data_IF_746642191124
#
_entry.id   IF_746642191124
#
_cell.length_a   1.000
_cell.length_b   1.000
_cell.length_c   1.000
_cell.angle_alpha   90.00
_cell.angle_beta   90.00
_cell.angle_gamma   90.00
#
_symmetry.space_group_name_H-M   'P 1'
#
loop_
_entity.id
_entity.type
_entity.pdbx_description
1 polymer ?
#
# COMPACT_ATOMS: atom_id res chain seq x y z
N UNK A 1 43.77 -14.92 15.68
CA UNK A 1 43.75 -16.22 16.28
C UNK A 1 42.57 -17.06 16.84
N UNK A 2 41.43 -16.40 17.63
CA UNK A 2 40.16 -17.24 17.71
C UNK A 2 39.16 -17.26 17.07
N UNK A 3 38.88 -16.18 16.05
CA UNK A 3 37.81 -15.94 15.49
C UNK A 3 37.76 -17.44 14.36
N UNK A 4 39.00 -17.70 13.65
CA UNK A 4 38.73 -19.00 13.33
C UNK A 4 38.52 -20.42 13.90
N UNK A 5 38.68 -20.70 14.83
CA UNK A 5 37.65 -21.60 15.41
C UNK A 5 36.13 -21.60 16.04
N UNK A 6 35.29 -20.65 15.79
CA UNK A 6 34.12 -20.07 15.85
C UNK A 6 33.19 -20.23 14.70
N UNK A 7 34.19 -19.71 13.61
CA UNK A 7 33.82 -20.19 11.95
C UNK A 7 33.33 -21.84 11.68
N UNK A 8 33.84 -22.84 12.03
CA UNK A 8 33.33 -23.92 11.56
C UNK A 8 31.86 -24.18 12.47
N UNK A 9 31.96 -23.58 13.84
CA UNK A 9 30.53 -24.08 14.85
C UNK A 9 29.66 -23.36 14.48
N UNK A 10 29.78 -21.79 14.31
CA UNK A 10 28.64 -21.43 13.64
C UNK A 10 28.37 -21.49 12.31
N UNK A 11 29.09 -22.35 11.39
CA UNK A 11 28.48 -22.74 9.98
C UNK A 11 27.91 -23.72 10.63
N UNK A 12 28.10 -24.72 11.40
CA UNK A 12 27.73 -26.07 11.42
C UNK A 12 26.31 -25.37 12.35
N UNK A 13 25.89 -24.88 12.71
CA UNK A 13 24.44 -24.31 13.24
C UNK A 13 23.90 -23.03 12.83
N UNK A 14 24.62 -23.03 11.69
CA UNK A 14 23.81 -22.12 10.40
C UNK A 14 23.61 -20.31 11.06
N UNK A 15 24.36 -20.18 11.94
CA UNK A 15 24.52 -18.75 12.53
C UNK A 15 25.00 -17.90 11.77
N UNK A 16 24.96 -17.80 10.87
CA UNK A 16 25.96 -16.94 9.67
C UNK A 16 25.71 -15.19 9.79
N UNK A 17 24.92 -14.37 10.34
CA UNK A 17 24.51 -13.47 10.59
C UNK A 17 25.73 -12.90 11.75
N UNK A 18 25.60 -13.63 12.81
CA UNK A 18 27.07 -13.43 14.00
C UNK A 18 28.06 -14.05 13.09
N UNK A 19 28.55 -14.87 12.47
CA UNK A 19 29.67 -15.13 11.60
C UNK A 19 29.98 -13.56 10.43
N UNK A 20 29.37 -13.38 9.82
CA UNK A 20 29.72 -11.93 9.49
C UNK A 20 29.64 -10.35 10.46
N UNK A 21 29.44 -10.63 11.45
CA UNK A 21 29.38 -9.28 12.88
C UNK A 21 30.71 -9.58 13.07
N UNK A 22 30.61 -11.27 13.57
CA UNK A 22 31.82 -11.29 14.56
C UNK A 22 32.98 -10.50 15.44
N UNK A 23 33.72 -10.11 13.36
CA UNK A 23 34.94 -9.23 13.89
C UNK A 23 34.67 -8.17 14.29
N UNK A 24 33.75 -7.38 13.70
CA UNK A 24 33.62 -6.32 14.25
C UNK A 24 32.38 -5.95 15.56
N UNK A 25 32.09 -7.00 16.28
CA UNK A 25 31.88 -6.64 17.33
C UNK A 25 32.67 -6.83 18.68
N UNK A 26 33.65 -7.95 17.99
CA UNK A 26 35.06 -8.38 18.79
C UNK A 26 35.69 -7.29 18.89
N UNK A 27 35.88 -6.69 18.26
CA UNK A 27 36.70 -5.22 18.17
C UNK A 27 36.24 -4.50 19.02
N UNK A 28 34.92 -4.00 19.34
CA UNK A 28 33.86 -3.14 20.15
C UNK A 28 33.71 -3.67 21.65
N UNK A 29 33.82 -5.03 21.55
CA UNK A 29 34.36 -5.18 22.62
C UNK A 29 35.66 -5.54 23.57
N UNK A 30 36.63 -5.59 22.12
CA UNK A 30 38.13 -5.31 23.09
C UNK A 30 38.72 -4.08 23.26
N UNK A 31 37.94 -2.84 22.88
CA UNK A 31 37.74 -1.32 23.62
C UNK A 31 36.86 -1.22 24.05
N UNK A 32 36.44 -2.11 25.25
CA UNK A 32 35.72 -1.77 26.27
C UNK A 32 34.53 -1.08 26.34
N UNK A 33 33.90 -1.05 24.75
CA UNK A 33 32.66 -0.24 24.98
C UNK A 33 31.90 -1.06 24.86
N UNK A 34 31.76 -2.77 25.10
CA UNK A 34 30.75 -3.53 25.13
C UNK A 34 31.10 -4.55 26.17
N UNK A 35 30.07 -5.22 27.59
CA UNK A 35 30.16 -6.01 28.16
C UNK A 35 29.93 -7.27 27.65
N UNK A 36 30.11 -8.18 28.59
CA UNK A 36 30.56 -9.65 27.95
C UNK A 36 28.49 -10.08 27.17
N UNK A 37 28.01 -9.55 28.31
CA UNK A 37 26.75 -10.19 28.13
C UNK A 37 25.93 -9.57 27.06
N UNK A 38 26.48 -7.84 27.13
CA UNK A 38 26.06 -7.07 25.74
C UNK A 38 26.14 -7.47 24.74
N UNK A 39 27.56 -7.88 24.38
CA UNK A 39 28.48 -8.55 23.28
C UNK A 39 27.61 -9.72 22.87
N UNK A 40 26.85 -10.88 23.81
CA UNK A 40 26.45 -12.09 23.36
C UNK A 40 24.83 -11.38 22.75
N UNK A 41 24.52 -10.64 23.24
CA UNK A 41 23.44 -10.44 22.93
C UNK A 41 23.15 -9.66 21.53
N UNK A 42 24.04 -8.83 21.53
CA UNK A 42 24.07 -8.02 19.86
C UNK A 42 24.74 -9.33 18.92
N UNK A 43 25.02 -9.92 19.18
CA UNK A 43 25.40 -11.08 18.32
C UNK A 43 24.11 -12.01 17.74
N UNK A 44 23.56 -11.95 18.68
CA UNK A 44 22.18 -13.16 18.90
C UNK A 44 21.26 -11.99 18.19
N UNK A 45 21.03 -11.30 18.20
CA UNK A 45 20.41 -10.22 17.80
C UNK A 45 20.60 -9.66 16.32
N UNK A 46 21.96 -9.41 15.98
CA UNK A 46 22.25 -9.56 14.70
C UNK A 46 22.04 -10.62 13.42
N UNK A 47 22.18 -12.33 13.99
CA UNK A 47 21.37 -13.34 13.66
C UNK A 47 19.88 -13.22 13.67
N UNK A 48 19.19 -12.69 14.71
CA UNK A 48 17.90 -13.11 14.37
C UNK A 48 17.20 -11.83 13.17
N UNK A 49 17.78 -10.53 13.33
CA UNK A 49 17.77 -9.88 12.36
C UNK A 49 17.78 -9.79 11.15
N UNK A 50 19.40 -10.72 10.40
CA UNK A 50 19.75 -11.35 9.65
C UNK A 50 18.18 -12.56 9.06
N UNK A 51 18.35 -13.32 10.24
CA UNK A 51 17.40 -14.57 9.49
C UNK A 51 15.26 -13.65 9.00
N UNK A 52 15.11 -12.84 10.28
CA UNK A 52 14.26 -12.27 9.62
C UNK A 52 13.78 -11.37 8.26
N UNK A 53 15.45 -10.68 8.00
CA UNK A 53 15.22 -10.03 6.65
C UNK A 53 15.44 -11.06 5.46
N UNK A 54 16.19 -12.42 5.85
CA UNK A 54 16.12 -13.00 4.94
C UNK A 54 14.64 -13.80 4.49
N UNK A 55 14.25 -14.11 5.70
CA UNK A 55 12.43 -14.87 5.53
C UNK A 55 11.88 -13.91 5.10
N UNK A 56 11.47 -12.65 4.88
CA UNK A 56 10.80 -11.54 4.82
C UNK A 56 11.06 -11.32 3.38
N UNK A 57 12.72 -11.10 2.67
CA UNK A 57 13.06 -11.01 1.25
C UNK A 57 12.58 -12.40 0.24
N UNK A 58 12.80 -13.41 1.15
CA UNK A 58 12.18 -14.99 0.56
C UNK A 58 10.93 -14.99 0.05
N UNK A 59 9.42 -13.91 1.16
CA UNK A 59 8.16 -14.01 1.11
C UNK A 59 7.59 -12.89 0.07
N UNK A 60 8.52 -11.93 -0.25
CA UNK A 60 8.91 -10.63 -0.96
C UNK A 60 8.79 -11.39 -2.72
N UNK A 61 9.80 -12.20 -2.23
CA UNK A 61 10.50 -12.88 -3.93
C UNK A 61 8.56 -13.51 -4.28
N UNK A 62 8.32 -14.33 -3.51
CA UNK A 62 7.29 -15.39 -3.58
C UNK A 62 6.26 -14.51 -4.35
N UNK A 63 5.67 -13.71 -3.83
CA UNK A 63 4.61 -12.94 -3.23
C UNK A 63 4.40 -12.16 -4.72
N UNK A 64 5.13 -12.45 -5.69
CA UNK A 64 5.30 -11.97 -6.87
C UNK A 64 4.36 -10.52 -7.36
N UNK A 65 4.97 -9.40 -6.57
CA UNK A 65 4.34 -7.78 -6.75
C UNK A 65 4.78 -7.75 -8.05
N UNK A 66 3.93 -6.62 -8.85
CA UNK A 66 4.20 -6.34 -10.03
C UNK A 66 5.45 -4.68 -9.62
N UNK A 67 4.95 -3.93 -8.36
CA UNK A 67 5.69 -3.50 -7.94
C UNK A 67 5.56 -3.46 -5.85
N UNK A 68 6.42 -3.55 -5.60
CA UNK A 68 7.18 -3.60 -3.90
C UNK A 68 6.23 -1.81 -3.53
N UNK A 69 4.89 -2.06 -3.17
CA UNK A 69 4.18 -0.43 -2.66
C UNK A 69 4.32 -0.47 -1.28
N UNK A 70 4.13 0.41 -0.69
CA UNK A 70 3.73 0.57 1.15
C UNK A 70 2.61 1.45 1.16
N UNK A 71 1.80 1.54 2.02
CA UNK A 71 0.86 2.63 2.34
C UNK A 71 1.61 3.77 2.70
N UNK A 72 3.00 3.84 2.92
CA UNK A 72 3.68 5.38 3.31
C UNK A 72 3.98 6.34 1.97
N UNK A 73 3.57 5.21 0.65
CA UNK A 73 4.18 5.21 -0.12
C UNK A 73 2.56 6.17 -1.36
N UNK A 74 1.71 5.90 -0.49
CA UNK A 74 0.10 6.50 -0.73
C UNK A 74 -0.13 7.82 -0.27
N UNK A 75 -0.66 8.68 -0.99
CA UNK A 75 -0.95 10.30 -0.92
C UNK A 75 -2.64 10.20 -0.58
N UNK A 76 -2.88 9.90 0.79
CA UNK A 76 -4.09 9.75 1.14
C UNK A 76 -5.06 11.03 1.05
N UNK A 77 -4.09 12.08 0.82
CA UNK A 77 -4.35 13.89 0.46
C UNK A 77 -5.22 13.74 -0.36
N UNK A 78 -4.59 13.03 -2.00
CA UNK A 78 -5.19 13.42 -3.19
C UNK A 78 -6.51 12.92 -3.06
N UNK A 79 -6.89 12.41 -2.80
CA UNK A 79 -8.42 11.75 -2.43
C UNK A 79 -9.15 11.48 -1.29
N UNK A 80 -9.51 12.59 -0.77
CA UNK A 80 -9.89 12.64 0.83
C UNK A 80 -11.27 11.82 0.77
N UNK A 81 -11.94 11.41 0.27
CA UNK A 81 -12.90 10.33 0.13
C UNK A 81 -12.39 8.86 0.43
N UNK A 82 -11.29 8.68 0.32
CA UNK A 82 -10.46 7.34 0.10
C UNK A 82 -10.75 7.27 1.95
N UNK A 83 -11.09 5.88 2.50
CA UNK A 83 -11.43 5.31 3.94
C UNK A 83 -10.28 5.01 4.65
N UNK A 84 -9.26 6.02 4.75
CA UNK A 84 -8.19 5.69 5.83
C UNK A 84 -7.64 4.96 6.35
N UNK A 85 -8.73 5.19 7.38
CA UNK A 85 -9.10 4.22 8.83
C UNK A 85 -8.84 3.25 8.26
N UNK A 86 -9.85 2.68 7.38
CA UNK A 86 -10.80 0.73 7.32
C UNK A 86 -8.87 0.36 6.37
N UNK A 87 -8.46 1.51 5.47
CA UNK A 87 -6.82 0.76 4.86
C UNK A 87 -5.73 0.45 5.49
N UNK A 88 -5.83 1.31 6.77
CA UNK A 88 -4.97 1.21 8.37
C UNK A 88 -5.30 -0.17 9.04
N UNK A 89 -6.56 -0.23 9.26
CA UNK A 89 -7.37 -1.30 10.03
C UNK A 89 -6.63 -2.21 9.47
N UNK A 90 -6.78 -2.49 8.26
CA UNK A 90 -6.80 -3.77 7.47
C UNK A 90 -5.16 -4.24 7.60
N UNK A 91 -4.25 -3.21 7.07
CA UNK A 91 -2.80 -2.82 7.60
C UNK A 91 -2.22 -3.95 9.09
N UNK A 92 -2.99 -4.16 10.17
CA UNK A 92 -2.95 -5.15 10.84
C UNK A 92 -2.94 -6.40 10.60
N UNK A 93 -3.29 -6.92 9.13
CA UNK A 93 -3.64 -8.34 8.97
C UNK A 93 -4.55 -9.28 9.75
N UNK A 94 -5.19 -8.55 10.61
CA UNK A 94 -6.40 -9.23 11.49
C UNK A 94 -7.23 -9.74 10.54
N UNK A 95 -7.79 -9.63 9.58
CA UNK A 95 -8.39 -9.93 8.73
C UNK A 95 -7.80 -11.15 8.23
N UNK A 96 -6.40 -11.11 7.88
CA UNK A 96 -5.33 -12.04 7.63
C UNK A 96 -5.89 -13.73 8.31
N UNK A 97 -5.92 -13.24 9.70
CA UNK A 97 -6.08 -14.21 10.87
C UNK A 97 -7.29 -14.57 11.20
N UNK A 98 -8.09 -14.06 10.65
CA UNK A 98 -9.59 -14.28 10.63
C UNK A 98 -10.04 -14.96 9.72
N UNK A 99 -9.11 -15.04 8.39
CA UNK A 99 -9.64 -15.95 7.30
C UNK A 99 -10.55 -15.13 6.01
N UNK A 100 -11.02 -13.75 6.64
CA UNK A 100 -11.45 -13.15 5.89
C UNK A 100 -11.15 -12.36 4.48
N UNK A 101 -12.34 -11.59 3.56
CA UNK A 101 -11.65 -11.48 2.71
C UNK A 101 -11.34 -10.14 2.47
N UNK A 102 -11.06 -9.40 1.27
CA UNK A 102 -11.47 -7.55 1.29
C UNK A 102 -11.53 -7.78 -0.42
N UNK A 103 -12.47 -6.62 -0.32
CA UNK A 103 -12.34 -6.25 -2.09
C UNK A 103 -12.38 -4.40 -1.91
N UNK A 104 -11.60 -4.56 -3.04
CA UNK A 104 -11.18 -3.04 -2.97
C UNK A 104 -11.69 -2.81 -4.60
N UNK A 105 -12.71 -1.80 -4.62
CA UNK A 105 -13.56 -1.25 -5.68
C UNK A 105 -13.68 -0.12 -6.02
N UNK A 106 -13.87 0.29 -7.42
CA UNK A 106 -14.09 1.85 -7.51
C UNK A 106 -12.94 2.23 -8.74
N UNK A 107 -12.93 3.55 -9.37
CA UNK A 107 -12.90 4.15 -10.70
C UNK A 107 -11.67 3.47 -10.61
N UNK A 108 -11.24 3.30 -12.01
CA UNK A 108 -9.90 3.40 -12.70
C UNK A 108 -8.61 4.75 -12.84
N UNK A 109 -7.74 3.91 -11.82
CA UNK A 109 -6.70 4.83 -11.60
C UNK A 109 -6.60 6.14 -10.07
N UNK A 110 -7.62 5.23 -8.93
CA UNK A 110 -7.67 5.59 -7.57
C UNK A 110 -6.63 5.09 -6.95
N UNK A 111 -6.07 3.80 -7.16
CA UNK A 111 -4.83 3.46 -6.30
C UNK A 111 -4.91 1.97 -5.68
N UNK A 112 -6.31 1.53 -6.16
CA UNK A 112 -7.04 0.48 -5.58
C UNK A 112 -5.70 -1.10 -5.61
N UNK A 113 -4.85 -1.27 -6.63
CA UNK A 113 -3.58 -1.97 -7.08
C UNK A 113 -2.46 -1.85 -5.86
N UNK A 114 -2.55 -0.14 -5.67
CA UNK A 114 -1.24 0.53 -4.88
C UNK A 114 -1.91 -0.43 -3.36
N UNK A 115 -3.38 0.11 -3.16
CA UNK A 115 -3.29 -0.37 -2.13
C UNK A 115 -3.48 -1.84 -1.10
N UNK A 116 -3.93 -2.84 -2.42
CA UNK A 116 -3.59 -4.46 -2.76
C UNK A 116 -2.49 -4.85 -2.04
N UNK A 117 -1.38 -4.16 -2.90
CA UNK A 117 0.06 -4.81 -2.69
C UNK A 117 0.56 -3.93 -1.61
N UNK A 118 0.23 -2.69 -1.31
CA UNK A 118 0.57 -2.35 0.12
C UNK A 118 -0.05 -3.10 1.57
N UNK A 119 -1.20 -4.03 1.56
CA UNK A 119 -1.23 -4.42 1.90
C UNK A 119 -0.29 -6.04 2.13
N UNK A 120 -0.37 -6.30 1.31
CA UNK A 120 -0.05 -7.53 0.74
C UNK A 120 1.87 -7.56 1.50
N UNK A 121 2.62 -6.42 1.15
CA UNK A 121 3.50 -6.17 1.91
C UNK A 121 3.77 -5.70 3.27
N UNK A 122 2.55 -5.59 3.83
CA UNK A 122 2.36 -5.74 5.31
C UNK A 122 1.77 -6.85 5.95
N UNK A 123 1.32 -7.56 4.54
CA UNK A 123 1.59 -9.29 5.69
C UNK A 123 2.68 -9.77 5.54
N UNK A 124 3.21 -9.70 4.26
CA UNK A 124 4.97 -10.48 4.55
C UNK A 124 5.48 -9.63 5.71
N UNK A 125 5.27 -8.68 6.30
CA UNK A 125 6.20 -8.09 7.01
C UNK A 125 6.04 -8.92 8.34
N UNK A 126 4.58 -8.72 8.44
CA UNK A 126 3.95 -9.86 9.43
C UNK A 126 4.40 -11.24 9.22
N UNK A 127 4.88 -12.27 8.66
CA UNK A 127 5.26 -13.54 8.48
C UNK A 127 4.37 -14.29 7.53
N UNK A 128 2.82 -13.92 6.97
CA UNK A 128 2.32 -14.23 6.56
C UNK A 128 3.22 -14.69 4.82
N UNK A 129 2.60 -15.59 4.29
CA UNK A 129 2.79 -15.93 2.83
C UNK A 129 1.70 -15.31 1.68
N UNK A 130 2.37 -14.53 0.95
CA UNK A 130 1.64 -13.77 0.09
C UNK A 130 1.72 -14.25 -1.42
N UNK A 131 0.64 -14.09 -2.20
CA UNK A 131 0.87 -14.51 -3.75
C UNK A 131 -0.16 -13.40 -4.23
N UNK A 132 0.70 -12.17 -5.33
CA UNK A 132 -0.33 -11.02 -6.15
C UNK A 132 -0.47 -12.19 -7.20
N UNK A 133 -1.41 -12.10 -8.13
CA UNK A 133 -1.57 -12.17 -9.49
C UNK A 133 -2.78 -11.46 -10.30
N UNK A 134 -2.55 -10.77 -11.28
CA UNK A 134 -3.35 -10.14 -12.11
C UNK A 134 -4.49 -11.51 -13.12
N UNK A 135 -5.72 -11.48 -12.48
CA UNK A 135 -7.14 -12.16 -13.18
C UNK A 135 -7.27 -12.58 -14.55
N UNK A 136 -6.40 -12.43 -15.64
CA UNK A 136 -6.09 -13.24 -16.85
C UNK A 136 -4.96 -13.74 -16.49
N UNK A 137 -3.68 -13.21 -15.98
CA UNK A 137 -3.02 -14.29 -15.67
C UNK A 137 -2.96 -15.66 -15.03
N UNK A 138 -3.87 -15.40 -13.63
CA UNK A 138 -4.48 -16.48 -12.85
C UNK A 138 -5.13 -17.72 -13.94
N UNK A 139 -5.88 -16.93 -15.08
CA UNK A 139 -6.59 -17.50 -15.87
C UNK A 139 -6.22 -18.62 -16.89
N UNK A 140 -5.17 -17.73 -17.26
CA UNK A 140 -4.24 -18.60 -18.21
C UNK A 140 -3.23 -19.29 -18.02
N UNK A 141 -2.66 -19.28 -16.54
CA UNK A 141 -2.40 -20.67 -15.96
C UNK A 141 -3.18 -21.75 -15.42
N UNK A 142 -4.60 -22.07 -14.84
CA UNK A 142 -5.28 -22.69 -14.92
C UNK A 142 -5.75 -23.17 -16.25
N UNK A 143 -5.93 -22.73 -17.01
CA UNK A 143 -5.63 -23.00 -18.41
C UNK A 143 -4.75 -23.89 -19.04
N UNK A 144 -4.16 -23.20 -18.83
CA UNK A 144 -2.73 -24.22 -19.30
C UNK A 144 -2.36 -25.28 -18.41
N UNK A 145 -2.93 -25.25 -17.27
CA UNK A 145 -2.94 -27.11 -16.41
C UNK A 145 -4.08 -27.64 -16.82
N UNK A 146 -5.28 -27.01 -17.55
CA UNK A 146 -5.82 -28.41 -18.17
C UNK A 146 -5.72 -28.70 -19.55
N UNK A 147 -4.86 -27.85 -20.16
CA UNK A 147 -4.49 -28.73 -21.74
C UNK A 147 -3.19 -29.57 -20.86
N UNK A 148 -2.27 -29.42 -20.46
CA UNK A 148 -1.26 -30.21 -19.97
C UNK A 148 -1.38 -31.55 -18.67
N UNK A 149 -2.79 -31.03 -18.34
CA UNK A 149 -2.87 -32.65 -16.79
C UNK A 149 -2.40 -31.99 -15.76
N UNK A 150 -2.20 -30.66 -15.34
CA UNK A 150 -1.11 -29.95 -14.66
C UNK A 150 -2.11 -29.32 -13.21
N UNK A 151 -3.70 -29.24 -13.50
CA UNK A 151 -4.80 -27.81 -13.16
C UNK A 151 -4.33 -28.16 -11.81
N UNK A 152 -4.64 -29.46 -11.05
CA UNK A 152 -5.06 -29.59 -9.91
C UNK A 152 -3.75 -28.96 -8.75
N UNK A 153 -2.18 -29.03 -9.08
CA UNK A 153 -0.90 -28.99 -9.25
C UNK A 153 -1.22 -27.08 -9.12
N UNK A 154 -1.38 -26.62 -10.48
CA UNK A 154 -1.40 -25.60 -10.59
C UNK A 154 -2.58 -24.51 -9.69
N UNK A 155 -3.57 -25.33 -9.75
CA UNK A 155 -4.78 -24.57 -8.42
C UNK A 155 -3.99 -24.57 -7.39
N UNK A 156 -3.52 -25.68 -6.35
CA UNK A 156 -2.98 -25.58 -5.24
C UNK A 156 -1.63 -24.24 -4.86
N UNK A 157 -1.02 -24.08 -6.38
CA UNK A 157 -0.57 -22.89 -5.72
C UNK A 157 -1.11 -21.41 -5.17
N UNK A 158 -2.63 -21.56 -6.03
CA UNK A 158 -3.64 -20.16 -5.64
C UNK A 158 -3.83 -20.64 -4.23
N UNK A 159 -4.56 -21.75 -3.99
CA UNK A 159 -4.76 -21.89 -2.29
C UNK A 159 -3.45 -21.89 -1.42
N UNK A 160 -2.64 -22.34 -1.67
CA UNK A 160 -1.69 -22.68 -0.34
C UNK A 160 -1.11 -20.96 0.49
N UNK A 161 -0.95 -20.16 0.00
CA UNK A 161 -0.91 -18.82 0.56
C UNK A 161 -1.98 -18.13 1.71
N UNK A 162 -1.03 -17.63 2.69
CA UNK A 162 -2.06 -17.14 3.33
C UNK A 162 -3.14 -16.62 3.00
N UNK A 163 -2.39 -15.29 2.50
CA UNK A 163 -3.11 -14.41 1.59
C UNK A 163 -2.59 -14.08 -0.17
N UNK A 164 -3.93 -14.05 -0.60
CA UNK A 164 -4.28 -13.75 -2.63
C UNK A 164 -4.71 -13.36 -2.72
N UNK A 165 -4.12 -12.62 -3.84
CA UNK A 165 -4.52 -10.93 -4.42
C UNK A 165 -4.62 -11.17 -5.81
N UNK A 166 -5.86 -11.01 -5.83
CA UNK A 166 -6.46 -10.88 -7.83
C UNK A 166 -6.73 -9.56 -7.68
N UNK A 167 -5.50 -9.02 -8.29
CA UNK A 167 -5.71 -7.81 -9.30
C UNK A 167 -6.73 -7.45 -10.93
N UNK A 168 -7.40 -6.92 -10.63
CA UNK A 168 -8.16 -6.30 -12.45
C UNK A 168 -9.14 -7.36 -12.62
N UNK A 169 -9.70 -7.84 -11.59
CA UNK A 169 -10.97 -8.55 -11.43
C UNK A 169 -12.49 -7.93 -12.37
N UNK A 170 -12.95 -8.69 -12.78
CA UNK A 170 -14.71 -7.74 -13.58
C UNK A 170 -13.96 -7.29 -14.98
N UNK A 171 -12.97 -7.33 -15.65
CA UNK A 171 -12.86 -6.69 -16.96
C UNK A 171 -13.51 -7.06 -17.80
N UNK A 172 -13.98 -8.03 -18.04
CA UNK A 172 -14.36 -9.02 -19.37
C UNK A 172 -14.97 -10.31 -18.49
N UNK A 173 -16.25 -11.06 -19.54
CA UNK A 173 -17.13 -12.42 -18.78
C UNK A 173 -15.95 -13.27 -19.38
N UNK A 174 -16.72 -13.93 -17.91
CA UNK A 174 -15.90 -15.53 -18.01
C UNK A 174 -16.14 -16.35 -19.00
N UNK A 175 -15.07 -17.13 -19.32
CA UNK A 175 -15.79 -18.37 -20.09
C UNK A 175 -16.39 -19.40 -19.45
N UNK A 176 -16.83 -20.14 -19.74
CA UNK A 176 -17.31 -21.18 -18.84
C UNK A 176 -16.43 -22.13 -17.62
N UNK A 177 -15.22 -22.57 -18.28
CA UNK A 177 -14.42 -22.81 -17.67
C UNK A 177 -13.50 -21.70 -16.51
N UNK A 178 -13.55 -20.56 -16.82
CA UNK A 178 -12.70 -19.55 -15.84
C UNK A 178 -13.68 -19.21 -15.03
N UNK A 179 -15.07 -19.64 -14.91
CA UNK A 179 -16.02 -19.97 -14.28
C UNK A 179 -15.74 -21.00 -13.44
N UNK A 180 -15.93 -22.20 -13.28
CA UNK A 180 -15.34 -23.39 -13.01
C UNK A 180 -14.32 -22.99 -11.80
N UNK A 181 -13.31 -22.39 -12.74
CA UNK A 181 -11.49 -22.29 -12.11
C UNK A 181 -11.77 -21.41 -10.84
N UNK A 182 -12.82 -20.20 -11.03
CA UNK A 182 -12.64 -19.16 -9.82
C UNK A 182 -13.55 -19.61 -8.99
N UNK A 183 -14.90 -20.74 -9.47
CA UNK A 183 -15.16 -21.42 -8.10
C UNK A 183 -14.61 -22.22 -6.70
N UNK A 184 -14.08 -22.99 -7.75
CA UNK A 184 -13.04 -24.07 -7.02
C UNK A 184 -12.07 -23.42 -6.85
N UNK A 185 -11.27 -22.16 -6.81
CA UNK A 185 -10.48 -21.42 -5.81
C UNK A 185 -11.32 -20.81 -4.82
N UNK A 186 -12.11 -20.13 -5.15
CA UNK A 186 -12.82 -19.13 -4.11
C UNK A 186 -13.61 -20.31 -2.82
N UNK A 187 -13.89 -21.52 -3.42
CA UNK A 187 -14.50 -22.75 -2.45
C UNK A 187 -13.45 -22.62 -1.50
N UNK A 188 -12.06 -23.00 -2.01
CA UNK A 188 -11.03 -24.14 -1.59
C UNK A 188 -10.62 -22.90 -0.77
N UNK A 189 -10.49 -21.64 -0.76
CA UNK A 189 -9.91 -20.80 -0.08
C UNK A 189 -11.05 -20.19 1.18
N UNK A 190 -12.46 -20.36 0.88
CA UNK A 190 -13.44 -20.03 2.04
C UNK A 190 -13.02 -20.53 3.45
N UNK A 191 -12.80 -19.61 4.30
CA UNK A 191 -12.82 -20.09 5.74
C UNK A 191 -11.70 -20.67 5.92
N UNK A 192 -10.77 -20.62 4.92
CA UNK A 192 -9.26 -21.11 5.28
C UNK A 192 -8.12 -20.27 5.33
N UNK A 193 -8.37 -18.84 3.93
CA UNK A 193 -7.33 -18.16 4.03
C UNK A 193 -7.65 -17.57 2.77
N UNK A 194 -6.91 -15.94 3.40
CA UNK A 194 -7.64 -14.62 2.96
C UNK A 194 -7.65 -14.49 1.58
N UNK A 195 -8.26 -13.92 0.74
CA UNK A 195 -8.07 -13.48 0.10
C UNK A 195 -8.71 -11.77 -0.73
N UNK A 196 -7.90 -11.46 -1.58
CA UNK A 196 -8.36 -9.65 -1.76
C UNK A 196 -8.60 -9.85 -3.22
N UNK A 197 -9.80 -9.11 -3.57
CA UNK A 197 -9.90 -9.11 -5.26
C UNK A 197 -10.35 -7.50 -5.18
N UNK A 198 -9.65 -7.01 -6.20
CA UNK A 198 -9.74 -5.38 -6.99
C UNK A 198 -10.62 -5.29 -8.06
N UNK A 199 -11.51 -4.73 -8.02
CA UNK A 199 -12.19 -4.50 -8.93
C UNK A 199 -12.74 -3.08 -9.01
N UNK A 200 -13.01 -3.16 -10.49
CA UNK A 200 -13.24 -1.12 -11.23
C UNK A 200 -15.08 -1.46 -11.19
N UNK A 201 -15.22 -2.93 -10.75
CA UNK A 201 -16.72 -2.64 -11.14
C UNK A 201 -17.12 -3.18 -9.21
N UNK A 202 -18.16 -2.56 -8.68
CA UNK A 202 -19.27 -2.78 -7.56
C UNK A 202 -19.71 -4.58 -7.30
N UNK A 203 -19.41 -5.18 -6.48
CA UNK A 203 -19.59 -6.46 -6.39
C UNK A 203 -21.13 -7.20 -6.91
N UNK A 204 -21.77 -6.40 -7.00
CA UNK A 204 -23.32 -6.69 -7.46
C UNK A 204 -22.99 -6.88 -8.77
N UNK A 205 -22.60 -6.24 -9.72
CA UNK A 205 -22.23 -5.93 -11.04
C UNK A 205 -21.31 -7.26 -11.62
N UNK A 206 -21.05 -8.07 -10.57
CA UNK A 206 -19.89 -9.56 -10.95
C UNK A 206 -20.94 -10.53 -10.91
N UNK A 207 -22.37 -10.50 -10.68
CA UNK A 207 -22.82 -11.65 -11.10
C UNK A 207 -23.31 -11.60 -12.41
N UNK A 208 -23.43 -10.77 -13.61
CA UNK A 208 -23.47 -10.99 -15.05
C UNK A 208 -22.27 -10.95 -15.52
N UNK A 209 -21.20 -11.33 -15.15
CA UNK A 209 -19.76 -11.69 -15.96
C UNK A 209 -19.50 -13.32 -15.82
N UNK A 210 -20.61 -14.05 -14.95
CA UNK A 210 -19.99 -15.37 -15.01
C UNK A 210 -21.66 -16.10 -15.92
N UNK A 211 -20.42 -16.74 -16.85
CA UNK A 211 -22.14 -17.43 -17.81
C UNK A 211 -22.64 -18.64 -17.25
N UNK A 212 -22.85 -18.98 -15.73
CA UNK A 212 -23.61 -20.10 -14.96
C UNK A 212 -24.19 -19.01 -13.80
N UNK A 213 -25.31 -18.45 -13.86
CA UNK A 213 -25.95 -18.00 -12.63
C UNK A 213 -25.36 -18.64 -11.60
N UNK A 214 -26.03 -20.10 -11.00
CA UNK A 214 -25.65 -20.79 -10.31
C UNK A 214 -23.90 -20.96 -9.90
N UNK A 215 -23.50 -20.92 -10.32
CA UNK A 215 -21.78 -20.92 -9.94
C UNK A 215 -21.47 -19.49 -9.88
N UNK A 216 -21.91 -18.79 -10.48
CA UNK A 216 -22.03 -17.27 -9.74
C UNK A 216 -22.65 -16.95 -8.07
N UNK A 217 -23.41 -17.69 -8.33
CA UNK A 217 -24.09 -17.36 -6.65
C UNK A 217 -23.38 -18.34 -5.28
N UNK A 218 -23.29 -19.43 -6.06
CA UNK A 218 -22.21 -20.34 -5.37
C UNK A 218 -20.32 -19.42 -4.48
N UNK A 219 -20.17 -18.94 -5.88
CA UNK A 219 -18.95 -18.44 -5.71
C UNK A 219 -18.84 -16.90 -5.45
N UNK A 220 -19.84 -16.12 -5.17
CA UNK A 220 -19.37 -14.84 -5.24
C UNK A 220 -20.23 -14.14 -3.53
N UNK A 221 -21.03 -15.06 -3.38
CA UNK A 221 -21.72 -15.42 -1.97
C UNK A 221 -21.27 -15.63 -1.08
N UNK A 222 -20.08 -16.47 -1.00
CA UNK A 222 -18.92 -16.97 -0.19
C UNK A 222 -18.15 -15.94 0.04
N UNK A 223 -17.40 -15.46 -1.34
CA UNK A 223 -16.48 -14.15 -1.61
C UNK A 223 -16.74 -12.86 -0.43
N UNK A 224 -18.35 -12.60 -1.36
CA UNK A 224 -18.84 -10.70 -0.71
C UNK A 224 -19.01 -10.99 0.67
N UNK A 225 -20.18 -11.96 0.96
CA UNK A 225 -20.75 -11.85 2.54
C UNK A 225 -19.46 -12.00 3.46
N UNK A 226 -18.52 -12.49 3.06
CA UNK A 226 -17.31 -12.73 4.50
C UNK A 226 -16.06 -11.88 4.16
N UNK A 227 -16.37 -10.79 3.30
CA UNK A 227 -15.28 -9.63 3.05
C UNK A 227 -15.46 -8.27 3.94
N UNK A 228 -14.30 -7.66 3.76
CA UNK A 228 -14.81 -5.89 4.31
C UNK A 228 -14.45 -5.09 2.43
N UNK A 229 -15.75 -4.57 2.69
CA UNK A 229 -15.78 -3.55 1.27
C UNK A 229 -15.10 -2.08 1.59
N UNK A 230 -14.02 -2.19 0.47
CA UNK A 230 -12.94 -1.00 0.41
C UNK A 230 -13.24 -0.39 -0.72
N UNK A 231 -14.30 0.88 -0.94
CA UNK A 231 -14.73 1.91 -2.24
C UNK A 231 -13.84 2.97 -1.83
N UNK A 232 -12.94 2.86 -3.07
CA UNK A 232 -12.09 3.97 -3.68
C UNK A 232 -12.68 5.07 -4.14
N UNK A 233 -13.45 5.88 -3.99
CA UNK A 233 -13.88 6.63 -5.20
C UNK A 233 -13.19 8.12 -4.89
N UNK A 234 -12.81 8.88 -5.88
CA UNK A 234 -12.35 9.88 -6.67
C UNK A 234 -11.26 10.13 -8.10
N UNK A 235 -10.40 11.15 -8.33
CA UNK A 235 -9.61 10.91 -9.53
C UNK A 235 -8.84 10.29 -9.60
N UNK A 236 -8.33 10.09 -10.87
CA UNK A 236 -7.40 9.39 -11.46
C UNK A 236 -6.34 9.77 -11.03
N UNK A 237 -5.46 9.01 -10.10
CA UNK A 237 -4.00 9.68 -10.04
C UNK A 237 -3.03 9.86 -10.99
N UNK A 238 -2.95 9.05 -12.32
CA UNK A 238 -1.84 8.35 -13.26
C UNK A 238 -1.59 9.79 -13.94
N UNK A 239 -2.79 10.98 -14.31
CA UNK A 239 -2.37 12.16 -14.84
C UNK A 239 -1.05 12.87 -13.65
N UNK A 240 -0.74 12.43 -12.89
CA UNK A 240 0.29 13.27 -11.98
C UNK A 240 1.38 12.52 -12.33
N UNK A 241 1.34 10.99 -12.91
CA UNK A 241 2.62 10.36 -13.49
C UNK A 241 2.68 10.82 -15.10
N UNK A 242 2.11 11.84 -15.55
CA UNK A 242 2.85 12.19 -17.30
C UNK A 242 4.21 12.58 -17.21
N UNK A 243 5.00 12.33 -18.10
CA UNK A 243 6.62 13.22 -18.30
C UNK A 243 6.79 14.25 -18.69
N UNK A 244 5.42 14.97 -19.25
CA UNK A 244 5.40 16.57 -19.46
C UNK A 244 5.17 16.99 -18.31
N UNK A 245 3.94 16.52 -17.23
CA UNK A 245 4.10 17.50 -15.96
C UNK A 245 5.69 17.65 -15.15
N UNK A 246 6.48 16.86 -15.21
CA UNK A 246 7.89 17.19 -14.54
C UNK A 246 8.79 18.46 -15.00
N UNK A 247 8.53 18.33 -16.60
CA UNK A 247 8.98 19.39 -17.03
C UNK A 247 8.31 20.64 -17.62
N UNK A 248 6.91 20.91 -16.74
CA UNK A 248 6.25 21.83 -16.99
C UNK A 248 6.21 22.54 -15.58
N UNK A 249 6.14 21.89 -14.64
CA UNK A 249 6.94 22.26 -12.94
C UNK A 249 8.25 22.78 -12.94
N UNK A 250 9.47 22.21 -13.74
CA UNK A 250 10.37 22.56 -13.90
C UNK A 250 10.71 24.38 -14.28
N UNK A 251 9.82 24.26 -15.50
CA UNK A 251 9.70 25.52 -16.08
C UNK A 251 8.95 26.81 -15.65
N UNK A 252 7.94 26.24 -14.72
CA UNK A 252 7.28 27.34 -14.06
C UNK A 252 7.75 27.62 -12.77
N UNK A 253 9.00 26.84 -12.40
CA UNK A 253 9.83 27.73 -10.84
C UNK A 253 11.16 28.40 -11.82
N UNK A 254 11.33 28.14 -12.61
CA UNK A 254 12.15 28.98 -13.29
C UNK A 254 11.98 30.31 -13.73
N UNK A 255 10.60 30.42 -14.53
CA UNK A 255 9.56 32.26 -14.43
C UNK A 255 9.57 32.55 -13.46
N UNK A 256 9.30 32.03 -12.22
CA UNK A 256 8.84 32.78 -11.00
C UNK A 256 10.23 33.40 -10.54
N UNK A 257 11.39 32.67 -10.53
CA UNK A 257 12.24 33.37 -9.68
C UNK A 257 13.01 34.39 -11.25
N UNK A 258 12.75 34.71 -11.94
CA UNK A 258 12.29 36.27 -12.87
C UNK A 258 12.15 37.52 -12.53
N UNK A 259 11.16 37.41 -11.94
CA UNK A 259 10.88 38.52 -10.95
C UNK A 259 11.78 39.25 -10.52
N UNK A 260 12.25 40.56 -11.01
CA UNK A 260 13.03 41.54 -10.23
C UNK A 260 12.48 42.03 -9.08
N UNK A 261 13.54 41.99 -8.02
CA UNK A 261 13.05 42.80 -6.77
C UNK A 261 11.73 43.96 -6.58
N UNK A 262 11.21 44.58 -5.97
CA UNK A 262 10.78 45.67 -5.61
C UNK A 262 11.72 46.77 -5.42
N UNK A 263 11.24 47.96 -6.24
CA UNK A 263 12.69 48.92 -6.15
C UNK A 263 12.09 49.62 -4.43
N UNK A 264 13.40 49.97 -4.09
CA UNK A 264 13.46 50.66 -3.04
C UNK A 264 12.78 52.21 -2.83
N UNK A 265 12.08 52.50 -2.32
CA UNK A 265 11.66 54.47 -2.67
C UNK A 265 12.43 55.22 -1.57
N UNK A 266 13.37 55.77 -1.83
CA UNK A 266 14.66 56.64 -1.26
C UNK A 266 13.54 58.25 -0.22
N UNK A 267 14.33 57.62 0.67
CA UNK A 267 13.70 58.97 1.61
C UNK A 267 15.33 59.87 1.71
N UNK A 268 14.20 60.89 1.48
CA UNK A 268 15.34 62.09 2.15
C UNK A 268 14.12 63.99 1.84
N UNK A 269 14.20 64.38 2.80
CA UNK A 269 14.34 65.28 3.81
C UNK A 269 13.10 66.04 3.57
N UNK A 270 12.12 66.48 4.15
CA UNK A 270 11.61 68.27 5.14
C UNK A 270 12.08 69.21 4.72
N UNK A 271 11.06 70.38 5.34
CA UNK A 271 9.20 70.41 5.54
C UNK A 271 9.04 71.86 5.67
N UNK A 272 7.61 71.87 5.86
CA UNK A 272 7.00 73.32 6.04
C UNK A 272 5.47 73.56 6.78
N UNK A 273 5.25 73.93 8.03
CA UNK A 273 3.87 74.12 8.79
C UNK A 273 3.75 75.63 8.44
N UNK A 274 3.06 76.45 8.32
CA UNK A 274 1.46 76.09 9.16
C UNK A 274 -0.48 76.45 8.23
N UNK A 275 -1.32 76.28 9.10
CA UNK A 275 -2.61 77.01 9.05
C UNK A 275 -3.33 76.61 8.16
N UNK A 276 -4.97 76.75 8.59
CA UNK A 276 -5.56 77.22 9.93
C UNK A 276 -6.75 76.45 9.96
N UNK A 277 -7.60 76.91 10.88
CA UNK A 277 -8.96 76.60 11.37
C UNK A 277 -10.05 76.52 10.38
N UNK A 278 -11.27 75.95 10.71
CA UNK A 278 -12.35 76.21 11.17
C UNK A 278 -13.30 75.22 11.12
N UNK A 279 -13.91 74.80 12.15
CA UNK A 279 -15.60 74.65 12.37
C UNK A 279 -16.32 74.49 10.90
N UNK A 280 -17.44 74.06 11.08
CA UNK A 280 -18.57 73.81 12.30
C UNK A 280 -19.92 71.90 11.73
N UNK A 281 -20.03 71.09 12.05
CA UNK A 281 -21.34 71.12 13.30
C UNK A 281 -22.50 70.46 12.09
N UNK A 282 -23.07 69.41 13.00
CA UNK A 282 -24.51 69.17 12.83
C UNK A 282 -25.24 68.32 11.51
N UNK A 283 -25.89 67.46 11.83
CA UNK A 283 -26.96 67.32 12.71
C UNK A 283 -27.45 66.21 12.43
N UNK A 284 -27.96 65.30 13.11
CA UNK A 284 -29.17 64.05 13.50
C UNK A 284 -29.33 63.10 12.31
N UNK A 285 -30.54 62.31 12.39
CA UNK A 285 -30.39 61.08 13.35
C UNK A 285 -31.63 60.18 13.07
N UNK A 286 -31.79 59.27 13.60
CA UNK A 286 -32.87 58.39 13.72
C UNK A 286 -32.83 56.84 13.96
N UNK A 287 -32.53 56.16 15.09
CA UNK A 287 -33.27 54.94 15.51
C UNK A 287 -34.46 54.75 14.98
N UNK A 288 -34.45 53.30 14.98
CA UNK A 288 -35.79 52.31 15.22
C UNK A 288 -35.78 50.98 14.91
N UNK A 289 -36.05 50.25 16.08
CA UNK A 289 -36.06 49.04 16.68
C UNK A 289 -37.07 47.83 15.70
N UNK A 290 -37.05 46.56 14.90
CA UNK A 290 -37.97 45.70 14.94
C UNK A 290 -37.30 44.17 15.52
N UNK A 291 -37.63 43.64 16.34
CA UNK A 291 -37.09 42.54 16.69
C UNK A 291 -38.22 41.32 16.50
N UNK A 292 -37.96 39.99 16.32
CA UNK A 292 -38.49 38.94 16.10
C UNK A 292 -39.42 37.64 15.05
N UNK A 293 -39.01 36.75 15.03
CA UNK A 293 -39.63 35.66 14.44
C UNK A 293 -38.47 34.27 14.56
#
# INVERSE_FOLDING_TARGET
MKVHQLEPKLKALRLGGMLESLEIRLEQAQRGELGYLTFLEMLLEDEITRRAQKALSRRLVRAHFEEVKTLADFDFSYNPKIPAATIRDLATCRFVERKESVLICGPAGTGKSHVAQALGYAACQRGYDVLYTKTPRLFADLGGGHADGTWESRLRRYLQPDLLIIDDFGLRELGVQQAEDLYELICGRYQRASTIVVSNRAPQDWYPLFPNPVLAEGALDRLVNSSHHVLMLGKSYRPMRRPDRLSQLAGNTALAEMSPPPSVPSQNATPHLPGQHTQDQLDQGVVTMVQMG
#
